data_IF_356358994330
#
_entry.id   IF_356358994330
#
_cell.length_a   1.000
_cell.length_b   1.000
_cell.length_c   1.000
_cell.angle_alpha   90.00
_cell.angle_beta   90.00
_cell.angle_gamma   90.00
#
_symmetry.space_group_name_H-M   'P 1'
#
loop_
_entity.id
_entity.type
_entity.pdbx_description
1 polymer ?
#
# COMPACT_ATOMS: atom_id res chain seq x y z
N UNK A 1 -20.85 5.02 3.06
CA UNK A 1 -19.52 4.29 2.62
C UNK A 1 -18.27 4.53 3.23
N UNK A 2 -18.04 3.56 3.77
CA UNK A 2 -16.18 3.58 3.98
C UNK A 2 -15.28 4.09 3.15
N UNK A 3 -14.43 4.18 3.49
CA UNK A 3 -13.00 4.53 2.86
C UNK A 3 -12.32 2.81 3.40
N UNK A 4 -11.85 1.89 1.94
CA UNK A 4 -11.08 1.07 1.95
C UNK A 4 -9.90 1.70 2.36
N UNK A 5 -9.04 0.56 2.96
CA UNK A 5 -6.73 0.58 2.61
C UNK A 5 -6.68 -0.18 1.74
N UNK A 6 -5.25 0.34 1.24
CA UNK A 6 -4.26 -0.84 0.56
C UNK A 6 -2.71 -0.34 1.05
N UNK A 7 -1.96 -1.60 1.23
CA UNK A 7 -0.69 -1.15 1.57
C UNK A 7 -0.01 -2.06 0.20
N UNK A 8 1.04 -1.27 -0.16
CA UNK A 8 2.20 -1.36 -1.60
C UNK A 8 3.04 -1.23 -0.88
N UNK A 9 4.25 -1.93 -1.30
CA UNK A 9 6.19 -2.48 -0.83
C UNK A 9 6.59 -1.50 -2.29
N UNK A 10 6.82 -0.89 -1.30
CA UNK A 10 7.95 0.00 -2.64
C UNK A 10 9.12 -0.10 -2.37
N UNK A 11 10.13 0.06 -3.42
CA UNK A 11 11.31 0.41 -3.16
C UNK A 11 11.54 1.98 -2.27
N UNK A 12 12.78 2.07 -2.06
CA UNK A 12 13.52 3.73 -1.53
C UNK A 12 12.77 4.51 -2.59
N UNK A 13 13.01 4.41 -3.56
CA UNK A 13 13.03 5.37 -5.59
C UNK A 13 11.68 5.48 -5.44
N UNK A 14 10.99 4.34 -5.35
CA UNK A 14 9.39 4.67 -5.57
C UNK A 14 8.71 5.29 -4.96
N UNK A 15 9.36 5.04 -3.47
CA UNK A 15 8.22 5.91 -2.16
C UNK A 15 8.79 7.78 -1.98
N UNK A 16 10.09 7.58 -2.71
CA UNK A 16 10.06 9.00 -3.19
C UNK A 16 9.27 9.88 -4.25
N UNK A 17 9.17 9.41 -5.25
CA UNK A 17 8.57 9.28 -6.22
C UNK A 17 6.92 9.72 -6.14
N UNK A 18 6.37 8.84 -5.28
CA UNK A 18 5.13 8.71 -4.61
C UNK A 18 4.58 10.02 -4.00
N UNK A 19 5.49 10.93 -3.02
CA UNK A 19 5.66 12.04 -3.06
C UNK A 19 5.38 13.27 -3.97
N UNK A 20 6.02 13.06 -5.28
CA UNK A 20 5.29 13.69 -5.92
C UNK A 20 4.59 13.36 -7.08
N UNK A 21 4.31 12.44 -7.28
CA UNK A 21 3.20 11.89 -8.46
C UNK A 21 2.35 10.85 -7.57
N UNK A 22 1.14 11.37 -7.63
CA UNK A 22 0.13 10.40 -6.91
C UNK A 22 -0.87 9.80 -7.71
N UNK A 23 -0.68 10.37 -9.41
CA UNK A 23 -0.98 9.45 -10.38
C UNK A 23 -0.41 8.37 -10.87
N UNK A 24 1.07 8.47 -10.47
CA UNK A 24 1.80 7.26 -10.76
C UNK A 24 1.22 6.08 -9.61
N UNK A 25 1.74 6.70 -8.51
CA UNK A 25 1.26 5.76 -7.40
C UNK A 25 0.16 4.98 -7.37
N UNK A 26 -0.90 5.56 -7.69
CA UNK A 26 -2.44 5.22 -7.91
C UNK A 26 -2.23 4.02 -9.05
N UNK A 27 -1.36 4.32 -9.97
CA UNK A 27 -1.41 3.53 -11.62
C UNK A 27 -0.59 1.86 -10.79
N UNK A 28 0.64 2.46 -10.39
CA UNK A 28 1.25 1.44 -9.84
C UNK A 28 0.27 0.21 -8.86
N UNK A 29 -0.04 0.96 -8.34
CA UNK A 29 -0.84 -0.31 -7.01
C UNK A 29 -1.74 -0.99 -8.22
N UNK A 30 -2.77 -0.26 -9.24
CA UNK A 30 -3.90 -0.95 -9.94
C UNK A 30 -3.43 -2.36 -10.26
N UNK A 31 -2.01 -1.81 -11.44
CA UNK A 31 -1.16 -2.76 -11.98
C UNK A 31 -0.86 -3.93 -10.73
N UNK A 32 -0.20 -3.63 -9.77
CA UNK A 32 0.30 -4.50 -9.16
C UNK A 32 -0.62 -5.43 -8.49
N UNK A 33 -2.20 -4.65 -8.01
CA UNK A 33 -3.08 -5.72 -7.56
C UNK A 33 -3.74 -6.49 -9.03
N UNK A 34 -3.64 -5.89 -9.94
CA UNK A 34 -4.38 -6.93 -10.60
C UNK A 34 -2.98 -7.98 -11.29
N UNK A 35 -2.19 -7.68 -11.14
CA UNK A 35 -0.92 -8.81 -11.34
C UNK A 35 -0.79 -9.67 -10.31
N UNK A 36 -1.22 -9.58 -8.95
CA UNK A 36 -1.58 -10.32 -8.00
C UNK A 36 -2.77 -10.92 -7.44
N UNK A 37 -3.57 -10.46 -8.39
CA UNK A 37 -5.63 -11.09 -8.67
C UNK A 37 -5.28 -12.21 -9.72
N UNK A 38 -4.35 -12.15 -10.77
CA UNK A 38 -4.06 -13.18 -11.68
C UNK A 38 -2.64 -14.45 -10.97
N UNK A 39 -2.54 -13.97 -10.30
CA UNK A 39 -0.50 -15.19 -9.99
C UNK A 39 -1.04 -15.63 -8.77
N UNK A 40 -1.51 -15.26 -7.70
CA UNK A 40 -1.96 -15.04 -6.47
C UNK A 40 -0.61 -15.59 -5.89
N UNK A 41 0.54 -14.70 -5.39
CA UNK A 41 1.69 -14.87 -5.07
C UNK A 41 1.57 -14.79 -3.38
N UNK A 42 2.77 -16.08 -3.38
CA UNK A 42 3.03 -16.21 -1.70
C UNK A 42 3.47 -15.23 -0.55
N UNK A 43 2.63 -14.89 0.54
CA UNK A 43 2.79 -14.08 1.35
C UNK A 43 4.33 -13.23 1.79
N UNK A 44 4.93 -14.14 1.27
CA UNK A 44 6.30 -13.19 0.86
C UNK A 44 6.80 -12.77 0.16
N UNK A 45 6.10 -13.24 -1.48
CA UNK A 45 6.59 -12.37 -2.55
C UNK A 45 5.17 -10.95 -2.83
N UNK A 46 4.29 -11.32 -1.97
CA UNK A 46 3.22 -10.41 -2.39
C UNK A 46 3.40 -8.63 -1.64
N UNK A 47 2.85 -7.94 -2.85
CA UNK A 47 3.22 -6.36 -3.33
C UNK A 47 2.59 -5.76 -2.41
N UNK A 48 1.24 -6.27 -2.57
CA UNK A 48 0.02 -5.87 -2.08
C UNK A 48 -0.92 -5.90 -1.08
N UNK A 49 -1.15 -5.39 0.11
CA UNK A 49 -1.96 -6.02 1.14
C UNK A 49 -3.37 -5.21 1.75
N UNK A 50 -4.74 -5.63 0.53
CA UNK A 50 -5.68 -5.12 0.88
C UNK A 50 -6.25 -4.84 2.56
N UNK A 51 -6.63 -4.18 3.42
CA UNK A 51 -6.73 -4.47 4.62
C UNK A 51 -8.24 -3.71 4.97
N UNK A 52 -9.01 -3.46 4.05
CA UNK A 52 -10.40 -2.75 3.38
C UNK A 52 -10.34 -1.64 4.60
N UNK A 53 -11.63 -1.92 5.53
CA UNK A 53 -11.59 -0.85 6.56
C UNK A 53 -10.48 -0.72 8.06
N UNK A 54 -9.86 -1.78 7.93
CA UNK A 54 -8.53 -1.93 9.13
C UNK A 54 -7.36 -0.89 9.21
N UNK A 55 -7.51 -0.43 8.11
CA UNK A 55 -6.30 0.56 8.00
C UNK A 55 -6.05 1.53 8.85
N UNK A 56 -6.92 1.85 9.39
CA UNK A 56 -7.36 2.96 10.83
C UNK A 56 -6.12 2.40 11.98
N UNK A 57 -6.80 1.29 12.11
CA UNK A 57 -6.27 0.38 13.27
C UNK A 57 -4.62 0.15 13.20
N UNK A 58 -4.34 -0.28 11.99
CA UNK A 58 -2.82 -0.70 11.53
C UNK A 58 -1.95 0.30 11.55
N UNK A 59 -2.56 1.38 10.99
CA UNK A 59 -1.66 2.69 11.30
C UNK A 59 -1.31 3.13 12.40
N UNK A 60 -2.22 2.77 13.49
CA UNK A 60 -1.66 2.85 14.82
C UNK A 60 -0.83 1.91 15.47
N UNK A 61 -1.28 0.92 15.15
CA UNK A 61 0.05 -0.23 16.13
C UNK A 61 1.55 0.17 15.21
N UNK A 62 1.42 0.17 13.84
CA UNK A 62 2.79 0.73 13.26
C UNK A 62 3.39 1.33 14.11
N UNK A 63 2.57 2.61 13.83
CA UNK A 63 3.06 3.92 14.61
C UNK A 63 3.55 3.22 16.08
N UNK A 64 2.89 2.77 16.75
CA UNK A 64 2.93 2.09 18.18
C UNK A 64 4.61 1.53 18.33
N UNK A 65 4.91 0.65 17.04
CA UNK A 65 6.36 -0.12 16.71
C UNK A 65 6.93 0.52 16.32
N UNK A 66 7.07 1.62 15.83
CA UNK A 66 8.06 2.77 15.43
C UNK A 66 8.55 2.33 14.40
N UNK A 67 7.12 1.78 13.58
CA UNK A 67 7.94 0.73 12.06
C UNK A 67 6.92 2.35 11.37
N UNK A 68 7.64 3.45 10.73
CA UNK A 68 6.82 4.32 10.17
C UNK A 68 6.41 3.80 8.83
N UNK A 69 4.70 3.92 8.63
CA UNK A 69 4.42 3.87 6.95
C UNK A 69 3.57 5.46 6.56
N UNK A 70 4.56 5.94 5.66
CA UNK A 70 4.10 6.66 4.86
C UNK A 70 2.43 6.69 4.05
N UNK A 71 2.00 7.02 4.80
CA UNK A 71 0.16 7.59 4.43
C UNK A 71 -0.02 8.52 3.05
N UNK A 72 0.00 7.91 2.12
CA UNK A 72 -0.18 8.67 0.42
C UNK A 72 -1.84 8.71 0.58
N UNK A 73 -2.14 10.17 0.90
CA UNK A 73 -3.89 10.08 0.53
C UNK A 73 -4.18 10.42 -0.91
N UNK A 74 -4.95 10.10 -1.73
CA UNK A 74 -5.50 10.39 -3.43
C UNK A 74 -6.87 10.78 -3.32
#
# INVERSE_FOLDING_TARGET
MGSIGEYLRLTAEELERVQQDYDWAWNLMEDVREGEEHFEPGPADALCYASDMAWPLLRVLLGRAGFPVDVSHG
#
